data_IF_388069839006
#
_entry.id   IF_388069839006
#
_cell.length_a   1.000
_cell.length_b   1.000
_cell.length_c   1.000
_cell.angle_alpha   90.00
_cell.angle_beta   90.00
_cell.angle_gamma   90.00
#
_symmetry.space_group_name_H-M   'P 1'
#
loop_
_entity.id
_entity.type
_entity.pdbx_description
1 polymer ?
#
# COMPACT_ATOMS: atom_id res chain seq x y z
N UNK A 1 4.27 -7.36 -4.08
CA UNK A 1 4.61 -5.95 -3.79
C UNK A 1 5.79 -6.00 -3.54
N UNK A 2 6.11 -6.52 -1.99
CA UNK A 2 7.70 -6.77 -1.02
C UNK A 2 8.19 -7.33 -1.91
N UNK A 3 8.39 -8.62 -2.29
CA UNK A 3 9.61 -9.70 -3.13
C UNK A 3 9.64 -8.95 -4.53
N UNK A 4 8.76 -8.29 -5.14
CA UNK A 4 8.94 -7.92 -6.62
C UNK A 4 9.79 -5.76 -6.59
N UNK A 5 9.62 -5.44 -5.62
CA UNK A 5 10.41 -4.19 -5.05
C UNK A 5 11.75 -4.33 -5.42
N UNK A 6 12.39 -3.54 -6.42
CA UNK A 6 13.96 -3.56 -6.70
C UNK A 6 14.83 -2.87 -5.81
N UNK A 7 14.10 -2.20 -4.75
CA UNK A 7 15.13 -1.27 -3.61
C UNK A 7 14.52 -1.84 -2.01
N UNK A 8 14.17 -2.89 -2.16
CA UNK A 8 13.67 -3.20 -1.02
C UNK A 8 12.90 -2.21 0.00
N UNK A 9 12.01 -1.62 -0.67
CA UNK A 9 11.45 -0.26 -0.13
C UNK A 9 10.06 -0.93 0.53
N UNK A 10 9.62 -2.01 0.99
CA UNK A 10 8.18 -2.72 1.22
C UNK A 10 8.54 -3.56 2.13
N UNK A 11 8.05 -3.52 3.36
CA UNK A 11 7.45 -4.61 4.26
C UNK A 11 6.11 -5.05 4.58
N UNK A 12 5.78 -6.47 4.57
CA UNK A 12 4.79 -6.92 4.66
C UNK A 12 4.50 -8.07 5.73
N UNK A 13 3.93 -8.06 6.94
CA UNK A 13 3.37 -9.21 7.55
C UNK A 13 1.82 -9.66 7.56
N UNK A 14 1.72 -10.75 7.11
CA UNK A 14 0.67 -11.16 6.85
C UNK A 14 0.35 -12.07 7.99
N UNK A 15 -0.78 -11.93 8.59
CA UNK A 15 -2.22 -12.74 9.85
C UNK A 15 -3.38 -13.38 9.40
N UNK A 16 -3.65 -14.48 9.55
CA UNK A 16 -4.99 -15.09 8.83
C UNK A 16 -6.50 -14.43 9.46
N UNK A 17 -7.27 -14.30 8.51
CA UNK A 17 -9.02 -14.39 8.97
C UNK A 17 -9.14 -15.47 9.94
N UNK A 18 -9.84 -15.14 10.92
CA UNK A 18 -10.49 -16.28 11.54
C UNK A 18 -12.11 -15.97 11.81
N UNK A 19 -13.07 -16.66 11.48
CA UNK A 19 -14.69 -16.57 11.89
C UNK A 19 -14.62 -14.84 12.55
N UNK A 20 -14.21 -14.79 13.73
CA UNK A 20 -14.64 -14.16 14.96
C UNK A 20 -14.11 -12.51 14.49
N UNK A 21 -12.41 -12.43 13.67
CA UNK A 21 -11.96 -11.63 13.39
C UNK A 21 -11.78 -11.93 12.00
N UNK A 22 -12.27 -11.14 10.79
CA UNK A 22 -12.31 -11.02 9.60
C UNK A 22 -11.82 -9.45 9.20
N UNK A 23 -10.70 -9.05 9.14
CA UNK A 23 -10.27 -8.22 8.45
C UNK A 23 -10.69 -7.86 6.91
N UNK A 24 -10.34 -9.03 6.02
CA UNK A 24 -10.56 -8.46 4.76
C UNK A 24 -11.47 -9.89 4.30
N UNK A 25 -11.77 -9.47 2.59
CA UNK A 25 -12.43 -10.95 2.44
C UNK A 25 -11.92 -12.00 1.94
N UNK A 26 -10.19 -12.26 1.83
CA UNK A 26 -9.18 -13.22 1.68
C UNK A 26 -9.25 -14.16 3.18
N UNK A 27 -8.31 -15.14 2.38
CA UNK A 27 -8.58 -16.00 3.86
C UNK A 27 -7.30 -15.36 4.90
N UNK A 28 -6.62 -14.30 4.20
CA UNK A 28 -5.47 -13.68 5.02
C UNK A 28 -5.81 -11.83 4.43
N UNK A 29 -4.84 -11.50 5.42
CA UNK A 29 -5.02 -9.78 5.73
C UNK A 29 -2.93 -9.41 5.98
N UNK A 30 -2.83 -8.20 5.51
CA UNK A 30 -1.83 -7.63 6.14
C UNK A 30 -1.38 -7.13 7.48
N UNK A 31 -0.86 -7.78 8.45
CA UNK A 31 -1.31 -7.31 10.02
C UNK A 31 -0.11 -6.10 9.98
N UNK A 32 0.85 -5.89 9.16
CA UNK A 32 1.81 -5.14 9.10
C UNK A 32 2.41 -5.02 7.47
N UNK A 33 1.83 -3.31 7.14
CA UNK A 33 2.70 -3.15 5.60
C UNK A 33 2.65 -1.98 5.76
N UNK A 34 4.20 -1.33 5.05
CA UNK A 34 5.25 -0.55 5.26
C UNK A 34 5.92 -0.06 4.18
N UNK A 35 5.55 0.96 3.81
CA UNK A 35 6.62 1.52 2.43
C UNK A 35 7.64 3.03 2.96
N UNK A 36 8.86 2.38 2.76
CA UNK A 36 9.78 3.14 2.94
C UNK A 36 10.06 4.25 1.83
N UNK A 37 9.38 5.74 1.84
CA UNK A 37 9.75 6.38 0.53
C UNK A 37 11.12 6.99 0.40
N UNK A 38 11.96 6.77 1.29
CA UNK A 38 13.32 7.17 0.92
C UNK A 38 14.13 6.40 0.30
N UNK A 39 13.44 4.92 0.34
CA UNK A 39 14.17 4.17 -0.32
C UNK A 39 13.03 3.41 -1.58
N UNK A 40 11.68 3.80 -1.79
CA UNK A 40 11.28 3.54 -2.83
C UNK A 40 11.62 4.65 -4.30
N UNK A 41 12.06 3.52 -4.84
CA UNK A 41 12.45 4.55 -7.03
C UNK A 41 11.07 4.82 -7.63
N UNK A 42 9.75 4.59 -7.33
CA UNK A 42 8.76 5.09 -7.75
C UNK A 42 8.18 4.35 -8.87
N UNK A 43 9.15 2.93 -9.25
CA UNK A 43 9.24 2.47 -10.81
C UNK A 43 7.87 1.36 -10.78
N UNK A 44 6.76 1.56 -10.15
CA UNK A 44 5.32 0.71 -10.30
C UNK A 44 5.32 -0.47 -10.17
N UNK A 45 6.04 -1.64 -9.98
CA UNK A 45 6.78 -2.56 -10.48
C UNK A 45 5.83 -3.53 -9.22
N UNK A 46 5.37 -2.83 -7.94
CA UNK A 46 4.95 -3.41 -6.39
C UNK A 46 3.24 -3.37 -6.87
N UNK A 47 2.80 -2.50 -8.17
CA UNK A 47 1.54 -2.08 -8.80
C UNK A 47 1.06 -3.34 -9.14
N UNK A 48 2.32 -3.79 -10.38
CA UNK A 48 1.74 -4.58 -11.52
C UNK A 48 1.88 -5.93 -11.15
N UNK A 49 3.09 -5.96 -9.76
CA UNK A 49 2.86 -7.90 -8.88
C UNK A 49 1.55 -7.77 -8.77
N UNK A 50 1.17 -7.13 -7.96
CA UNK A 50 -0.22 -7.46 -6.83
C UNK A 50 -1.54 -7.57 -7.67
N UNK A 51 -2.22 -9.64 -7.63
CA UNK A 51 -2.74 -9.98 -8.34
C UNK A 51 -4.11 -9.29 -7.76
N UNK A 52 -4.37 -8.93 -6.69
CA UNK A 52 -5.56 -7.98 -6.39
C UNK A 52 -5.86 -6.58 -6.42
N UNK A 53 -4.93 -5.90 -7.22
CA UNK A 53 -4.79 -4.37 -7.10
C UNK A 53 -4.99 -3.58 -5.99
N UNK A 54 -3.92 -3.95 -5.11
CA UNK A 54 -4.46 -3.14 -3.77
C UNK A 54 -3.35 -2.62 -3.67
N UNK A 55 -2.48 -1.93 -4.41
CA UNK A 55 -1.62 -0.73 -4.81
C UNK A 55 -2.10 -0.17 -6.00
N UNK A 56 -2.05 1.15 -5.65
CA UNK A 56 -2.09 2.33 -7.01
C UNK A 56 -0.78 3.01 -6.30
N UNK A 57 -0.08 3.75 -7.79
CA UNK A 57 0.61 4.51 -8.01
C UNK A 57 -0.11 5.78 -8.41
N UNK A 58 -0.06 6.84 -7.10
CA UNK A 58 -0.90 7.97 -7.71
C UNK A 58 -0.05 9.01 -8.15
N UNK A 59 -0.52 10.63 -8.31
CA UNK A 59 0.27 11.68 -9.28
C UNK A 59 0.80 12.69 -8.03
N UNK A 60 0.63 12.05 -6.60
CA UNK A 60 1.01 12.49 -6.00
C UNK A 60 3.10 12.92 -5.42
N UNK A 61 3.28 13.98 -5.80
CA UNK A 61 4.68 14.20 -5.96
C UNK A 61 5.56 15.06 -5.01
N UNK A 62 4.47 15.91 -4.23
CA UNK A 62 4.79 17.01 -3.44
C UNK A 62 4.74 16.29 -1.84
N UNK A 63 5.99 15.48 -1.76
CA UNK A 63 5.99 15.09 -0.61
C UNK A 63 7.74 15.38 -0.19
N UNK A 64 7.34 16.14 1.67
CA UNK A 64 8.72 16.41 2.40
C UNK A 64 8.33 16.09 3.63
N UNK A 65 10.02 15.71 3.93
CA UNK A 65 9.51 14.92 5.01
C UNK A 65 10.73 15.74 6.39
N UNK A 66 10.46 16.03 7.85
CA UNK A 66 11.04 16.26 8.51
C UNK A 66 12.24 15.87 9.02
N UNK A 67 12.13 13.96 9.11
CA UNK A 67 12.61 13.22 9.88
C UNK A 67 12.80 11.69 8.86
N UNK A 68 13.27 10.74 8.92
CA UNK A 68 13.57 9.62 8.36
C UNK A 68 12.05 8.93 8.37
N UNK A 69 11.83 8.79 10.11
CA UNK A 69 10.88 7.87 10.17
C UNK A 69 9.55 8.62 9.50
N UNK A 70 9.10 10.03 9.09
CA UNK A 70 8.18 10.22 8.60
C UNK A 70 8.02 9.68 7.09
N UNK A 71 9.07 9.14 6.73
CA UNK A 71 9.40 8.85 5.28
C UNK A 71 8.64 7.18 4.77
N UNK A 72 8.43 6.70 6.31
CA UNK A 72 8.21 5.59 6.94
C UNK A 72 6.25 5.73 6.96
N UNK A 73 5.53 5.37 5.76
CA UNK A 73 4.11 4.85 5.73
C UNK A 73 3.51 3.58 6.28
N UNK A 74 2.52 3.52 7.34
CA UNK A 74 2.22 2.59 7.73
C UNK A 74 0.96 2.29 6.96
N UNK A 75 0.65 1.22 7.34
CA UNK A 75 -0.38 0.30 6.74
C UNK A 75 -1.99 1.36 7.08
N UNK A 76 -1.89 1.52 7.91
CA UNK A 76 -3.11 3.18 8.24
C UNK A 76 -2.76 4.32 8.03
N UNK A 77 -1.83 4.60 7.00
CA UNK A 77 -1.51 5.94 6.58
C UNK A 77 -1.75 5.33 4.79
N UNK A 78 -1.84 4.10 4.40
CA UNK A 78 -1.79 3.79 3.14
C UNK A 78 -2.75 3.77 2.81
N UNK A 79 -3.93 3.18 3.82
CA UNK A 79 -5.33 3.07 3.54
C UNK A 79 -6.27 4.10 2.86
N UNK A 80 -6.81 3.92 1.96
CA UNK A 80 -7.97 4.38 1.33
C UNK A 80 -9.21 4.13 1.94
N UNK A 81 -9.95 5.41 2.25
CA UNK A 81 -11.43 4.67 2.31
C UNK A 81 -12.06 3.53 1.45
N UNK A 82 -12.74 2.55 1.30
CA UNK A 82 -13.70 1.80 0.04
C UNK A 82 -14.36 2.92 -0.80
N UNK A 83 -13.63 3.06 -2.35
CA UNK A 83 -14.62 3.64 -3.23
C UNK A 83 -15.49 3.38 -3.40
N UNK A 84 -16.96 3.95 -3.80
CA UNK A 84 -17.64 3.20 -4.74
C UNK A 84 -17.62 1.91 -5.58
N UNK A 85 -18.40 0.84 -5.55
CA UNK A 85 -18.27 -0.38 -5.97
C UNK A 85 -18.26 -0.16 -7.91
N UNK A 86 -17.01 -0.29 -8.26
CA UNK A 86 -16.73 -0.16 -9.69
C UNK A 86 -15.38 0.75 -9.52
N UNK A 87 -15.00 1.40 -9.27
CA UNK A 87 -13.64 2.82 -8.81
C UNK A 87 -12.15 1.99 -8.72
N UNK A 88 -11.27 2.52 -9.46
CA UNK A 88 -10.13 1.84 -8.94
C UNK A 88 -9.70 2.66 -7.73
N UNK A 89 -9.04 2.24 -6.74
CA UNK A 89 -8.84 2.46 -5.66
C UNK A 89 -7.56 4.23 -6.32
N UNK A 90 -7.89 5.35 -5.58
CA UNK A 90 -6.81 6.52 -6.28
C UNK A 90 -6.91 7.24 -8.00
N UNK A 91 -8.27 6.74 -8.75
CA UNK A 91 -9.01 7.41 -9.87
C UNK A 91 -9.46 8.67 -9.89
N UNK A 92 -9.49 9.04 -8.68
CA UNK A 92 -10.03 10.59 -8.34
C UNK A 92 -8.97 11.36 -8.50
N UNK A 93 -8.68 11.24 -9.72
CA UNK A 93 -8.57 13.03 -10.65
C UNK A 93 -9.14 13.96 -10.65
N UNK A 94 -9.24 14.65 -10.05
CA UNK A 94 -9.97 15.56 -9.13
C UNK A 94 -9.78 16.69 -8.34
N UNK A 95 -9.12 16.79 -7.79
CA UNK A 95 -8.48 18.22 -6.95
C UNK A 95 -6.97 18.43 -7.08
#
# INVERSE_FOLDING_TARGET
CAWACPADAIYVQGADNTEENRVSAGERYAIDYQINYLRCIMCGLCVEACPTRALTLTNNYEMAFESREDAIFTKEQLLVPPGALGTAPGTDEGK
#
